data_IF_883761987105
#
_entry.id   IF_883761987105
#
_cell.length_a   1.000
_cell.length_b   1.000
_cell.length_c   1.000
_cell.angle_alpha   90.00
_cell.angle_beta   90.00
_cell.angle_gamma   90.00
#
_symmetry.space_group_name_H-M   'P 1'
#
loop_
_entity.id
_entity.type
_entity.pdbx_description
1 polymer ?
#
# COMPACT_ATOMS: atom_id res chain seq x y z
N UNK A 1 2.28 12.32 16.09
CA UNK A 1 1.41 11.03 15.97
C UNK A 1 2.19 10.01 15.70
N UNK A 2 2.01 9.10 16.46
CA UNK A 2 2.35 7.55 16.33
C UNK A 2 1.91 6.39 16.43
N UNK A 3 1.47 5.46 15.22
CA UNK A 3 1.31 4.29 15.27
C UNK A 3 3.04 3.18 15.51
N UNK A 4 2.65 2.56 16.58
CA UNK A 4 3.55 1.62 17.17
C UNK A 4 2.68 0.45 17.19
N UNK A 5 3.74 -0.83 16.43
CA UNK A 5 3.40 -2.17 16.52
C UNK A 5 4.68 -2.91 17.03
N UNK A 6 4.51 -3.81 18.18
CA UNK A 6 5.72 -4.09 18.75
C UNK A 6 5.16 -5.57 18.85
N UNK A 7 5.83 -6.50 17.79
CA UNK A 7 5.96 -8.13 17.93
C UNK A 7 4.67 -8.69 18.15
N UNK A 8 4.15 -8.36 16.95
CA UNK A 8 2.66 -8.18 16.56
C UNK A 8 2.61 -9.58 15.30
N UNK A 9 1.93 -11.35 15.93
CA UNK A 9 1.34 -11.68 15.72
C UNK A 9 0.05 -12.24 15.63
N UNK A 10 -0.11 -12.87 14.46
CA UNK A 10 -1.65 -13.39 14.02
C UNK A 10 -2.29 -14.29 13.38
N UNK A 11 -2.32 -15.13 14.00
CA UNK A 11 -2.60 -16.58 13.77
C UNK A 11 -4.73 -16.66 13.53
N UNK A 12 -5.12 -17.55 12.47
CA UNK A 12 -6.65 -17.55 12.36
C UNK A 12 -7.01 -19.16 12.69
N UNK A 13 -8.12 -19.10 12.90
CA UNK A 13 -8.45 -20.34 13.51
C UNK A 13 -8.37 -21.26 12.54
N UNK A 14 -8.05 -21.63 11.71
CA UNK A 14 -8.04 -22.72 10.56
C UNK A 14 -6.11 -23.01 10.49
N UNK A 15 -5.30 -21.92 11.47
CA UNK A 15 -3.69 -22.17 11.64
C UNK A 15 -3.15 -21.42 10.59
N UNK A 16 -3.47 -20.85 9.80
CA UNK A 16 -3.16 -19.93 8.96
C UNK A 16 -2.18 -18.56 9.99
N UNK A 17 -0.94 -18.75 9.92
CA UNK A 17 -0.44 -17.39 10.36
C UNK A 17 -0.06 -16.53 9.42
N UNK A 18 -0.69 -15.35 9.42
CA UNK A 18 -0.89 -14.54 8.49
C UNK A 18 0.16 -13.12 8.56
N UNK A 19 0.35 -12.97 10.29
CA UNK A 19 1.06 -12.01 10.61
C UNK A 19 1.94 -12.57 11.87
N UNK A 20 3.56 -12.03 11.49
CA UNK A 20 4.67 -13.27 12.17
C UNK A 20 5.57 -11.78 13.21
N UNK A 21 5.45 -11.47 14.21
CA UNK A 21 6.65 -11.27 14.66
C UNK A 21 6.73 -9.60 14.21
N UNK A 22 5.70 -8.91 13.85
CA UNK A 22 6.09 -8.15 12.67
C UNK A 22 5.70 -6.45 14.02
N UNK A 23 7.22 -5.84 14.05
CA UNK A 23 7.49 -4.45 14.83
C UNK A 23 7.78 -3.36 13.76
N UNK A 24 6.87 -2.54 13.83
CA UNK A 24 7.05 -1.17 13.36
C UNK A 24 6.64 -0.31 13.84
N UNK A 25 7.24 0.75 13.57
CA UNK A 25 6.86 2.48 13.63
C UNK A 25 6.54 3.31 12.98
N UNK A 26 5.86 3.98 12.98
CA UNK A 26 5.00 4.64 11.66
C UNK A 26 4.61 6.35 12.61
N UNK A 27 5.47 7.55 12.26
CA UNK A 27 4.64 8.27 12.95
C UNK A 27 4.86 9.75 11.86
N UNK A 28 4.42 9.67 11.02
CA UNK A 28 4.39 10.58 9.65
C UNK A 28 4.89 10.53 8.40
N UNK A 29 3.66 11.28 7.42
CA UNK A 29 3.99 10.88 6.23
C UNK A 29 3.36 9.89 5.57
N UNK A 30 3.42 9.64 4.04
CA UNK A 30 3.34 8.43 3.75
C UNK A 30 4.00 7.21 3.82
N UNK A 31 3.64 5.81 4.29
CA UNK A 31 4.24 4.76 4.58
C UNK A 31 3.32 3.77 4.02
N UNK A 32 4.39 3.46 2.72
CA UNK A 32 4.03 2.35 1.85
C UNK A 32 4.57 0.99 2.80
N UNK A 33 3.52 -0.14 2.53
CA UNK A 33 2.79 -1.48 2.84
C UNK A 33 3.00 -2.71 1.79
N UNK A 34 4.51 -2.51 1.15
CA UNK A 34 4.63 -2.93 0.19
C UNK A 34 4.86 -4.40 0.07
N UNK A 35 3.91 -5.68 -0.66
CA UNK A 35 4.25 -7.26 -0.69
C UNK A 35 3.23 -7.82 -1.11
N UNK A 36 4.21 -9.03 -1.63
CA UNK A 36 2.98 -9.50 -2.78
C UNK A 36 1.81 -10.37 -2.13
N UNK A 37 0.31 -10.66 -2.99
CA UNK A 37 -0.54 -10.86 -2.26
C UNK A 37 -0.14 -11.86 -1.54
N UNK A 38 -1.12 -12.44 -0.52
CA UNK A 38 -0.99 -13.26 1.04
C UNK A 38 0.51 -13.35 1.42
N UNK A 39 1.28 -11.51 1.40
CA UNK A 39 1.91 -11.86 2.47
C UNK A 39 1.39 -10.80 4.34
N UNK A 40 0.30 -10.97 4.02
CA UNK A 40 0.05 -10.49 5.55
C UNK A 40 -0.43 -9.10 5.46
N UNK A 41 -0.62 -8.00 4.66
CA UNK A 41 -0.55 -6.49 4.68
C UNK A 41 -1.85 -6.33 4.88
N UNK A 42 -3.40 -7.05 4.21
CA UNK A 42 -4.85 -6.86 4.78
C UNK A 42 -4.84 -7.15 5.79
N UNK A 43 -3.94 -8.73 6.78
CA UNK A 43 -4.13 -8.53 8.17
C UNK A 43 -3.73 -7.66 9.02
N UNK A 44 -2.51 -7.24 8.57
CA UNK A 44 -1.86 -5.95 9.43
C UNK A 44 -2.98 -4.83 9.12
N UNK A 45 -3.40 -4.52 8.44
CA UNK A 45 -4.53 -3.33 8.11
C UNK A 45 -5.68 -3.43 8.95
N UNK A 46 -6.10 -4.59 8.78
CA UNK A 46 -7.54 -4.63 9.85
C UNK A 46 -7.10 -5.14 11.26
N UNK A 47 -5.84 -5.36 11.78
CA UNK A 47 -5.43 -5.61 13.12
C UNK A 47 -5.55 -4.02 13.85
N UNK A 48 -4.17 -3.33 12.40
CA UNK A 48 -4.61 -1.58 13.00
C UNK A 48 -6.17 -0.81 13.09
N UNK A 49 -7.10 -1.12 12.29
CA UNK A 49 -8.39 -0.86 12.20
C UNK A 49 -8.80 -1.79 12.86
N UNK A 50 -8.54 -1.98 14.22
CA UNK A 50 -9.28 -2.68 15.20
C UNK A 50 -10.28 -3.60 14.70
N UNK A 51 -10.41 -4.14 13.59
CA UNK A 51 -11.44 -5.19 12.59
C UNK A 51 -11.27 -6.44 13.33
N UNK A 52 -9.82 -7.12 13.80
CA UNK A 52 -9.41 -7.98 14.31
C UNK A 52 -8.50 -7.54 15.32
N UNK A 53 -8.17 -8.57 15.95
CA UNK A 53 -7.21 -8.73 17.43
C UNK A 53 -6.03 -9.70 17.20
N UNK A 54 -4.67 -8.83 17.59
CA UNK A 54 -4.04 -9.95 17.53
C UNK A 54 -3.89 -10.98 18.29
N UNK A 55 -3.14 -12.15 17.78
CA UNK A 55 -2.61 -13.48 18.78
C UNK A 55 -2.08 -13.02 19.37
N UNK A 56 -0.53 -12.18 19.26
CA UNK A 56 0.33 -12.18 20.45
C UNK A 56 0.82 -10.84 19.76
N UNK A 57 1.81 -9.61 20.80
CA UNK A 57 2.37 -8.57 20.82
C UNK A 57 1.15 -7.33 21.31
N UNK A 58 1.58 -6.37 20.78
CA UNK A 58 1.06 -4.76 21.03
C UNK A 58 1.21 -3.85 19.99
N UNK A 59 -0.65 -3.29 19.63
CA UNK A 59 -0.13 -1.82 18.86
C UNK A 59 -0.85 -0.86 19.87
N UNK A 60 0.02 -0.03 19.38
CA UNK A 60 -0.56 1.41 20.23
C UNK A 60 -0.30 2.81 19.37
N UNK A 61 -1.50 3.42 19.58
CA UNK A 61 -1.51 4.46 18.89
C UNK A 61 -1.66 5.89 20.21
N UNK A 62 -0.16 6.78 19.73
CA UNK A 62 -0.43 7.95 20.53
C UNK A 62 0.16 7.37 21.91
N UNK A 63 0.93 6.31 22.20
CA UNK A 63 0.83 5.23 23.64
C UNK A 63 -0.14 4.50 23.98
N UNK A 64 -1.22 4.79 23.64
CA UNK A 64 -2.60 4.33 23.92
C UNK A 64 -3.00 3.00 23.43
N UNK A 65 -2.81 1.37 23.95
CA UNK A 65 -3.27 0.09 23.35
C UNK A 65 -4.74 0.07 22.96
N UNK A 66 -4.52 0.20 21.29
CA UNK A 66 -5.93 -0.37 20.93
C UNK A 66 -6.81 -1.31 20.83
N UNK A 67 -6.22 -2.81 21.54
CA UNK A 67 -6.99 -3.81 21.62
C UNK A 67 -7.79 -3.12 22.76
N UNK A 68 -7.20 -2.58 23.87
CA UNK A 68 -8.20 -2.03 25.15
C UNK A 68 -9.08 -1.11 24.78
N UNK A 69 -8.57 -0.12 23.76
CA UNK A 69 -9.73 0.87 23.50
C UNK A 69 -9.85 1.22 22.27
N UNK A 70 -10.54 0.56 21.65
CA UNK A 70 -11.06 0.15 20.25
C UNK A 70 -12.02 1.54 19.52
N UNK A 71 -12.44 1.97 20.42
CA UNK A 71 -13.67 2.86 20.40
C UNK A 71 -12.48 4.12 20.00
N UNK A 72 -11.56 4.57 21.04
CA UNK A 72 -10.50 5.60 20.94
C UNK A 72 -9.88 5.68 19.70
N UNK A 73 -9.40 4.59 19.09
CA UNK A 73 -8.85 4.64 18.05
C UNK A 73 -9.50 4.64 16.65
N UNK A 74 -10.84 4.19 17.12
CA UNK A 74 -11.73 4.31 15.82
C UNK A 74 -12.67 5.73 15.45
N UNK A 75 -12.04 6.86 16.24
CA UNK A 75 -12.59 8.05 16.28
C UNK A 75 -11.11 9.33 15.80
N UNK A 76 -10.24 8.42 15.63
CA UNK A 76 -9.19 9.19 15.10
C UNK A 76 -8.34 8.53 13.84
N UNK A 77 -9.44 7.36 13.15
CA UNK A 77 -9.19 6.74 12.37
C UNK A 77 -10.06 6.44 11.03
N UNK A 78 -9.27 6.76 10.05
CA UNK A 78 -9.48 6.35 8.80
C UNK A 78 -9.39 5.18 8.22
N UNK A 79 -10.42 3.93 7.62
CA UNK A 79 -9.63 2.99 7.14
C UNK A 79 -11.06 2.71 5.75
N UNK A 80 -9.50 2.57 4.55
CA UNK A 80 -10.59 2.40 3.36
C UNK A 80 -10.08 0.90 3.28
N UNK A 81 -11.31 0.16 2.87
CA UNK A 81 -10.78 -1.49 2.84
C UNK A 81 -10.79 -1.78 1.49
N UNK A 82 -10.31 -2.92 1.04
CA UNK A 82 -9.88 -3.05 -0.54
C UNK A 82 -10.94 -3.65 -1.36
N UNK A 83 -11.77 -4.19 -0.59
CA UNK A 83 -13.30 -4.08 -1.48
C UNK A 83 -14.69 -3.12 -0.10
N UNK A 84 -14.69 -1.80 -1.29
CA UNK A 84 -15.52 -1.01 -0.58
C UNK A 84 -16.43 -1.18 -1.15
N UNK A 85 -17.74 -1.40 -0.63
CA UNK A 85 -19.13 -1.54 -0.88
C UNK A 85 -19.65 -0.11 -0.69
N UNK A 86 -20.46 0.05 -1.53
CA UNK A 86 -21.52 0.76 -1.59
C UNK A 86 -22.80 0.40 -1.53
N UNK A 87 -24.11 1.40 -1.25
CA UNK A 87 -25.25 1.51 -1.72
C UNK A 87 -25.83 1.83 -3.20
N UNK A 88 -25.80 1.34 -4.24
CA UNK A 88 -25.99 1.63 -5.87
C UNK A 88 -26.90 2.72 -5.99
N UNK A 89 -28.17 2.58 -5.35
CA UNK A 89 -29.90 3.20 -4.99
C UNK A 89 -29.38 4.95 -4.52
N UNK A 90 -28.10 5.13 -3.73
CA UNK A 90 -27.98 6.19 -3.09
C UNK A 90 -27.13 7.38 -3.89
N UNK A 91 -27.13 8.40 -3.99
CA UNK A 91 -26.27 9.30 -4.25
C UNK A 91 -25.18 9.44 -3.67
N UNK A 92 -24.01 10.50 -4.20
CA UNK A 92 -22.53 9.97 -3.64
C UNK A 92 -22.75 11.21 -2.17
N UNK A 93 -23.58 11.88 -2.50
CA UNK A 93 -24.11 13.24 -1.06
C UNK A 93 -25.22 12.16 0.26
N UNK A 94 -26.16 11.29 -0.62
CA UNK A 94 -27.13 10.89 0.67
C UNK A 94 -25.80 9.73 1.26
N UNK A 95 -25.39 9.12 0.47
CA UNK A 95 -24.20 7.78 0.95
C UNK A 95 -23.48 8.05 1.92
N UNK A 96 -22.87 9.56 1.67
CA UNK A 96 -21.64 9.85 2.68
C UNK A 96 -22.74 10.56 3.89
N UNK A 97 -23.72 10.78 3.94
CA UNK A 97 -24.74 11.63 4.49
C UNK A 97 -24.76 10.64 5.50
N UNK A 98 -25.17 9.47 5.30
CA UNK A 98 -25.71 8.06 5.86
C UNK A 98 -24.11 7.70 6.45
N UNK A 99 -22.95 7.45 5.96
CA UNK A 99 -21.92 7.48 6.87
C UNK A 99 -21.25 8.35 7.42
N UNK A 100 -21.58 9.65 7.70
CA UNK A 100 -21.40 10.35 8.80
C UNK A 100 -22.11 10.02 9.96
N UNK A 101 -23.31 9.72 9.47
CA UNK A 101 -24.49 9.63 10.67
C UNK A 101 -23.76 8.62 11.58
N UNK A 102 -23.40 6.79 10.76
CA UNK A 102 -22.66 5.91 11.59
C UNK A 102 -21.87 5.85 12.50
N UNK A 103 -20.91 7.14 11.74
CA UNK A 103 -19.38 7.84 12.37
C UNK A 103 -19.57 8.44 13.70
N UNK A 104 -21.11 9.05 13.90
CA UNK A 104 -20.95 9.64 14.93
C UNK A 104 -20.19 11.74 14.83
N UNK A 105 -20.31 12.17 13.52
CA UNK A 105 -20.50 13.18 12.61
C UNK A 105 -21.75 14.22 13.18
N UNK A 106 -21.52 15.10 13.92
CA UNK A 106 -22.71 16.20 14.47
C UNK A 106 -23.57 16.70 13.26
N UNK A 107 -25.06 16.39 13.21
CA UNK A 107 -25.66 16.99 12.05
C UNK A 107 -25.14 18.43 11.49
N UNK A 108 -25.17 19.12 12.26
CA UNK A 108 -24.51 20.46 11.86
C UNK A 108 -23.58 20.56 10.99
N UNK A 109 -22.32 19.76 11.48
CA UNK A 109 -21.01 19.51 10.94
C UNK A 109 -20.86 18.97 9.77
N UNK A 110 -21.76 17.49 10.10
CA UNK A 110 -21.87 16.60 8.31
C UNK A 110 -22.00 17.79 6.79
N UNK A 111 -23.15 18.38 6.94
CA UNK A 111 -23.14 19.30 5.59
C UNK A 111 -21.74 19.78 4.97
N UNK A 112 -20.73 20.94 5.79
CA UNK A 112 -19.62 21.58 5.32
C UNK A 112 -18.68 20.48 5.01
N UNK A 113 -18.98 19.53 5.76
CA UNK A 113 -17.80 18.56 5.85
C UNK A 113 -17.63 17.66 4.87
N UNK A 114 -18.89 17.04 4.01
CA UNK A 114 -19.49 16.60 2.89
C UNK A 114 -18.87 17.36 1.70
N UNK A 115 -19.25 18.99 1.73
CA UNK A 115 -19.75 19.40 0.33
C UNK A 115 -17.47 19.44 0.89
N UNK A 116 -16.91 20.11 1.39
CA UNK A 116 -15.21 20.16 1.42
C UNK A 116 -14.85 18.43 0.98
N UNK A 117 -15.31 17.45 1.20
CA UNK A 117 -14.75 15.98 1.17
C UNK A 117 -14.99 16.04 -0.32
N UNK A 118 -16.20 16.10 -0.90
CA UNK A 118 -16.72 15.88 -2.08
C UNK A 118 -15.25 16.76 -3.35
N UNK A 119 -15.43 17.81 -2.85
CA UNK A 119 -14.38 19.21 -3.50
C UNK A 119 -12.95 18.14 -3.73
N UNK A 120 -13.08 17.42 -2.30
CA UNK A 120 -11.15 16.85 -1.94
C UNK A 120 -11.02 15.99 -3.11
N UNK A 121 -12.10 15.04 -3.05
CA UNK A 121 -12.26 13.94 -4.23
C UNK A 121 -13.22 13.96 -5.34
N UNK A 122 -13.12 15.84 -6.02
CA UNK A 122 -13.54 15.72 -7.45
C UNK A 122 -14.76 15.19 -7.58
N UNK A 123 -15.64 15.05 -6.89
CA UNK A 123 -17.06 14.57 -7.00
C UNK A 123 -18.19 15.33 -7.03
N UNK A 124 -17.82 16.55 -6.84
CA UNK A 124 -19.26 17.74 -6.72
C UNK A 124 -19.83 17.37 -8.04
N UNK A 125 -19.19 17.55 -9.30
CA UNK A 125 -20.49 17.75 -10.14
C UNK A 125 -21.39 16.12 -10.37
N UNK A 126 -20.40 14.98 -9.59
CA UNK A 126 -21.36 13.47 -9.91
C UNK A 126 -21.83 13.54 -8.28
N UNK A 127 -22.26 14.49 -7.34
CA UNK A 127 -23.00 14.58 -6.18
C UNK A 127 -24.26 13.88 -5.79
N UNK A 128 -24.93 14.37 -7.00
CA UNK A 128 -26.21 14.29 -7.05
C UNK A 128 -26.66 12.79 -7.88
N UNK A 129 -25.52 12.26 -8.56
CA UNK A 129 -25.48 11.41 -9.65
C UNK A 129 -25.28 10.17 -8.33
N UNK A 130 -26.47 9.21 -8.91
CA UNK A 130 -26.17 7.61 -7.57
C UNK A 130 -25.18 6.46 -8.45
N UNK A 131 -24.32 5.97 -7.09
CA UNK A 131 -23.16 5.45 -6.94
C UNK A 131 -23.68 3.72 -8.30
N UNK A 132 -24.44 3.33 -8.00
CA UNK A 132 -24.69 2.38 -9.20
C UNK A 132 -24.31 2.76 -10.83
N UNK A 133 -23.82 4.02 -10.88
CA UNK A 133 -23.49 4.78 -12.02
C UNK A 133 -21.90 4.99 -12.42
N UNK A 134 -21.53 4.59 -10.80
CA UNK A 134 -20.15 5.26 -10.92
C UNK A 134 -18.89 4.24 -11.43
N UNK A 135 -17.94 4.97 -11.80
CA UNK A 135 -16.17 4.10 -12.14
C UNK A 135 -15.94 3.42 -10.93
N UNK A 136 -15.01 2.50 -10.96
CA UNK A 136 -14.62 1.96 -10.26
C UNK A 136 -13.35 3.19 -9.33
N UNK A 137 -12.93 4.08 -9.73
CA UNK A 137 -12.16 4.99 -9.91
C UNK A 137 -12.98 6.05 -8.84
N UNK A 138 -14.06 6.09 -9.02
CA UNK A 138 -15.21 6.93 -8.74
C UNK A 138 -15.68 6.47 -7.54
N UNK A 139 -15.66 5.15 -7.29
CA UNK A 139 -16.20 4.14 -5.93
C UNK A 139 -15.08 4.69 -4.84
N UNK A 140 -13.66 4.38 -5.35
CA UNK A 140 -12.59 4.79 -4.25
C UNK A 140 -12.36 6.03 -4.17
N UNK A 141 -13.03 6.83 -5.06
CA UNK A 141 -13.11 8.06 -4.21
C UNK A 141 -13.91 8.59 -3.25
N UNK A 142 -15.34 8.33 -3.44
CA UNK A 142 -16.31 8.03 -2.27
C UNK A 142 -15.89 7.50 -1.10
N UNK A 143 -14.51 5.77 -1.29
CA UNK A 143 -14.08 5.42 -0.08
C UNK A 143 -13.12 6.25 0.60
N UNK A 144 -12.94 6.54 -0.13
CA UNK A 144 -11.74 8.14 0.88
C UNK A 144 -12.25 9.49 1.20
N UNK A 145 -13.55 9.84 0.30
CA UNK A 145 -14.10 10.70 1.43
C UNK A 145 -14.67 9.97 2.73
N UNK A 146 -15.73 8.99 2.74
CA UNK A 146 -15.84 8.23 3.51
C UNK A 146 -15.04 7.90 4.38
N UNK A 147 -13.76 7.75 4.39
CA UNK A 147 -12.91 7.20 5.34
C UNK A 147 -12.36 8.67 6.08
N UNK A 148 -12.64 10.13 5.30
CA UNK A 148 -12.19 11.50 6.28
C UNK A 148 -12.90 11.93 6.86
N UNK A 149 -14.36 11.64 7.22
CA UNK A 149 -15.77 12.25 7.68
C UNK A 149 -15.13 12.81 8.90
N UNK A 150 -14.49 11.92 9.49
CA UNK A 150 -14.10 11.82 11.17
C UNK A 150 -12.89 12.36 11.40
N UNK A 151 -12.19 13.56 10.14
CA UNK A 151 -11.27 14.59 9.91
C UNK A 151 -10.01 13.19 10.84
N UNK A 152 -9.69 12.21 10.63
CA UNK A 152 -8.46 10.88 11.06
C UNK A 152 -7.18 11.58 11.34
N UNK A 153 -6.53 11.18 11.99
CA UNK A 153 -4.72 11.66 12.14
C UNK A 153 -4.00 10.71 11.42
N UNK A 154 -4.76 9.28 11.87
CA UNK A 154 -4.34 8.07 10.69
C UNK A 154 -5.23 7.42 9.54
N UNK A 155 -5.02 7.37 8.17
CA UNK A 155 -5.44 6.96 7.15
C UNK A 155 -4.80 5.73 6.86
N UNK A 156 -5.54 4.68 6.93
CA UNK A 156 -5.31 3.20 6.63
C UNK A 156 -5.58 2.94 4.73
N UNK A 157 -5.39 2.54 4.30
CA UNK A 157 -5.64 2.36 2.62
C UNK A 157 -5.22 1.24 2.15
N UNK A 158 -6.28 0.13 2.38
CA UNK A 158 -5.50 -1.20 2.05
C UNK A 158 -6.23 -1.58 0.28
N UNK A 159 -5.06 -1.41 -0.60
CA UNK A 159 -5.12 -1.56 -1.91
C UNK A 159 -5.59 -0.77 -2.84
N UNK A 160 -5.89 0.18 -2.52
CA UNK A 160 -6.71 1.59 -3.07
C UNK A 160 -6.97 1.84 -4.69
N UNK A 161 -5.86 1.34 -5.57
CA UNK A 161 -5.60 1.88 -6.54
C UNK A 161 -5.82 0.12 -7.60
N UNK A 162 -6.02 -0.34 -7.16
CA UNK A 162 -6.21 -2.09 -8.07
C UNK A 162 -7.50 -1.40 -8.16
N UNK A 163 -7.35 -1.86 -9.70
CA UNK A 163 -8.43 -2.34 -10.95
C UNK A 163 -8.94 -0.26 -11.42
N UNK A 164 -7.97 0.07 -10.63
CA UNK A 164 -8.33 1.60 -11.38
C UNK A 164 -7.12 1.71 -13.01
N UNK A 165 -7.50 2.24 -13.71
CA UNK A 165 -6.49 3.21 -14.68
C UNK A 165 -5.62 3.89 -14.59
N UNK A 166 -4.80 3.90 -15.62
CA UNK A 166 -3.33 4.85 -15.33
C UNK A 166 -4.09 6.68 -14.79
N UNK A 167 -4.14 7.16 -14.97
CA UNK A 167 -4.76 8.29 -14.85
C UNK A 167 -5.52 8.59 -13.14
N UNK A 168 -6.65 6.81 -13.20
CA UNK A 168 -7.17 7.45 -11.96
C UNK A 168 -6.28 6.74 -10.86
N UNK A 169 -5.31 5.96 -11.06
CA UNK A 169 -4.06 5.48 -10.12
C UNK A 169 -3.26 7.05 -10.00
N UNK A 170 -2.42 7.42 -10.56
CA UNK A 170 -1.57 9.30 -10.54
C UNK A 170 -2.58 10.01 -10.30
N UNK A 171 -4.30 9.88 -10.01
CA UNK A 171 -4.86 11.31 -9.12
C UNK A 171 -5.06 10.49 -8.04
N UNK A 172 -5.06 9.67 -7.73
CA UNK A 172 -5.35 9.02 -6.50
C UNK A 172 -4.35 8.90 -5.37
N UNK A 173 -3.27 8.74 -5.73
CA UNK A 173 -1.80 8.98 -5.19
C UNK A 173 -1.39 10.45 -5.11
N UNK A 174 -1.94 11.22 -5.86
CA UNK A 174 -2.01 12.43 -5.78
C UNK A 174 -2.45 12.95 -4.48
N UNK A 175 -3.19 12.74 -4.54
CA UNK A 175 -4.88 12.85 -2.97
C UNK A 175 -4.04 12.21 -2.08
N UNK A 176 -3.45 11.16 -2.12
CA UNK A 176 -3.17 10.28 -0.68
C UNK A 176 -1.62 11.59 -0.59
N UNK A 177 -0.67 11.35 -1.22
CA UNK A 177 -0.03 12.32 -0.62
C UNK A 177 -0.23 13.77 0.03
N UNK A 178 -1.30 14.25 -0.98
CA UNK A 178 -1.56 15.68 -0.09
C UNK A 178 -2.04 15.45 1.27
N UNK A 179 -2.96 14.24 1.34
CA UNK A 179 -3.42 14.09 2.88
C UNK A 179 -2.41 14.04 3.97
N UNK A 180 -1.21 13.27 3.57
CA UNK A 180 0.03 13.04 4.07
C UNK A 180 0.57 13.76 4.85
N UNK A 181 0.53 14.98 4.10
CA UNK A 181 1.02 16.30 4.84
C UNK A 181 0.56 16.73 5.96
N UNK A 182 -0.45 16.39 6.89
CA UNK A 182 -1.80 16.87 7.69
C UNK A 182 -1.85 15.77 8.70
N UNK A 183 -1.48 14.25 8.51
CA UNK A 183 -2.03 13.12 8.89
C UNK A 183 -0.96 11.78 8.26
N UNK A 184 -0.82 10.87 9.18
CA UNK A 184 -0.40 9.58 8.97
C UNK A 184 -0.96 8.87 7.91
N UNK A 185 -0.40 8.65 6.96
CA UNK A 185 -0.95 7.69 5.83
C UNK A 185 -0.16 6.07 5.45
N UNK A 186 -1.07 4.86 5.86
CA UNK A 186 -0.37 4.10 5.65
C UNK A 186 -1.19 3.57 4.36
N UNK A 187 -0.39 3.04 3.18
CA UNK A 187 -0.61 2.44 1.90
C UNK A 187 -0.48 0.93 1.85
N UNK A 188 -1.07 -0.11 1.41
CA UNK A 188 -0.96 -1.50 1.54
C UNK A 188 -0.83 -1.29 -0.28
N UNK A 189 0.27 -1.78 -0.67
CA UNK A 189 0.06 -2.22 -2.63
C UNK A 189 0.84 -3.36 -2.45
N UNK A 190 0.59 -4.05 -3.66
CA UNK A 190 1.82 -4.90 -4.00
C UNK A 190 2.41 -4.27 -5.55
N UNK A 191 1.89 -3.11 -5.98
CA UNK A 191 2.79 -2.28 -7.24
C UNK A 191 3.52 -1.37 -6.68
N UNK A 192 4.97 -1.63 -7.29
CA UNK A 192 6.02 -1.00 -6.66
C UNK A 192 5.70 0.57 -7.05
N UNK A 193 5.37 0.72 -8.36
CA UNK A 193 5.45 2.41 -8.73
C UNK A 193 4.44 2.89 -7.75
N UNK A 194 3.28 2.51 -6.92
CA UNK A 194 2.36 3.35 -6.33
C UNK A 194 2.81 4.48 -5.14
N UNK A 195 4.10 3.17 -4.81
CA UNK A 195 4.77 4.06 -3.20
C UNK A 195 6.09 4.75 -3.34
N UNK A 196 6.34 4.09 -5.10
CA UNK A 196 7.97 4.82 -5.41
C UNK A 196 7.84 6.27 -5.64
N UNK A 197 7.14 7.05 -6.11
CA UNK A 197 7.11 8.31 -6.01
C UNK A 197 6.19 9.53 -4.70
N UNK A 198 5.93 8.99 -3.76
CA UNK A 198 4.90 8.87 -2.59
C UNK A 198 5.33 8.43 -1.35
N UNK A 199 5.93 7.56 -0.58
CA UNK A 199 6.12 7.21 0.21
C UNK A 199 7.59 7.46 0.65
N UNK A 200 7.26 8.20 1.84
CA UNK A 200 8.51 8.72 2.79
C UNK A 200 9.50 7.42 3.24
N UNK A 201 8.50 6.66 3.31
CA UNK A 201 9.05 4.93 4.23
C UNK A 201 8.53 3.83 3.58
N UNK A 202 8.89 2.94 3.39
CA UNK A 202 8.50 1.51 2.77
C UNK A 202 9.02 0.32 3.90
N UNK A 203 7.25 -0.06 4.38
CA UNK A 203 7.59 -1.68 4.60
C UNK A 203 7.33 -2.46 4.16
N UNK A 204 8.51 -3.51 4.23
CA UNK A 204 8.01 -5.00 2.39
C UNK A 204 7.92 -5.72 3.71
N UNK A 205 6.44 -6.52 3.60
CA UNK A 205 5.95 -7.56 3.67
C UNK A 205 6.24 -9.00 3.15
N UNK A 206 6.72 -9.99 3.47
CA UNK A 206 7.14 -11.23 3.08
C UNK A 206 6.47 -12.52 3.81
N UNK A 207 6.30 -13.42 3.61
CA UNK A 207 5.39 -14.62 4.63
C UNK A 207 4.98 -14.19 5.79
N UNK A 208 4.53 -13.06 6.12
CA UNK A 208 3.85 -12.70 7.28
C UNK A 208 4.65 -11.37 7.93
N UNK A 209 5.72 -11.32 7.45
CA UNK A 209 6.72 -11.00 7.80
C UNK A 209 7.76 -9.46 7.79
N UNK A 210 7.94 -8.70 8.34
CA UNK A 210 8.77 -7.47 7.61
C UNK A 210 10.15 -7.76 7.43
N UNK A 211 10.61 -8.00 6.03
CA UNK A 211 11.68 -8.24 5.13
C UNK A 211 12.57 -6.86 5.46
N UNK A 212 12.10 -5.71 5.14
CA UNK A 212 12.65 -4.68 5.46
C UNK A 212 11.90 -3.35 5.78
N UNK A 213 12.43 -2.35 6.18
CA UNK A 213 12.03 -1.09 6.77
C UNK A 213 13.21 0.32 6.46
N UNK A 214 12.64 0.79 4.99
CA UNK A 214 14.14 2.00 5.09
C UNK A 214 13.00 3.28 4.16
N UNK A 215 13.44 4.09 3.52
CA UNK A 215 13.60 5.04 2.36
C UNK A 215 13.24 4.77 1.23
N UNK A 216 12.80 4.57 0.32
CA UNK A 216 12.95 3.93 -0.95
C UNK A 216 14.60 4.08 -1.51
N UNK A 217 15.07 5.17 -1.28
CA UNK A 217 16.40 5.57 -1.79
C UNK A 217 17.46 4.63 -0.95
N UNK A 218 17.16 4.63 0.15
CA UNK A 218 18.33 3.46 1.04
C UNK A 218 17.54 2.03 0.81
N UNK A 219 16.86 1.38 -0.01
CA UNK A 219 16.54 0.44 -0.85
C UNK A 219 17.24 0.23 -1.67
N UNK A 220 16.94 1.37 -2.90
CA UNK A 220 17.81 1.14 -4.12
C UNK A 220 18.89 1.40 -3.73
N UNK A 221 20.15 1.99 -2.96
CA UNK A 221 21.13 2.15 -2.93
C UNK A 221 21.50 0.36 -1.91
N UNK A 222 21.09 -0.53 -1.53
CA UNK A 222 21.41 -1.87 -1.08
C UNK A 222 21.77 -2.81 -2.25
N UNK A 223 21.30 -2.36 -3.55
CA UNK A 223 21.39 -2.94 -4.83
C UNK A 223 22.52 -2.14 -5.77
N UNK A 224 22.93 -1.18 -5.48
CA UNK A 224 23.66 -0.03 -6.61
C UNK A 224 25.11 -0.72 -7.64
N UNK A 225 25.42 -1.38 -7.07
CA UNK A 225 26.29 -2.12 -7.89
C UNK A 225 26.21 -3.87 -8.07
N UNK A 226 25.06 -4.12 -8.12
CA UNK A 226 24.35 -5.28 -8.22
C UNK A 226 23.58 -5.33 -9.23
N UNK A 227 23.02 -4.45 -10.17
CA UNK A 227 22.17 -4.57 -11.29
C UNK A 227 22.88 -4.66 -12.85
N UNK A 228 22.69 -4.88 -13.36
CA UNK A 228 23.15 -5.41 -14.18
C UNK A 228 22.57 -5.54 -15.87
N UNK A 229 22.45 -5.07 -16.95
CA UNK A 229 21.96 -4.91 -17.95
C UNK A 229 22.64 -5.73 -19.44
N UNK A 230 22.59 -6.90 -19.62
CA UNK A 230 22.54 -7.03 -20.94
C UNK A 230 21.58 -7.82 -21.97
N UNK A 231 22.39 -8.29 -23.36
CA UNK A 231 21.65 -8.55 -24.17
C UNK A 231 21.38 -10.35 -24.43
N UNK A 232 20.67 -11.21 -24.53
CA UNK A 232 20.59 -12.72 -24.45
C UNK A 232 19.40 -12.79 -26.07
N UNK A 233 20.11 -14.35 -26.56
CA UNK A 233 19.13 -14.58 -27.44
C UNK A 233 17.83 -15.12 -27.22
N UNK A 234 16.65 -15.17 -27.80
CA UNK A 234 15.79 -15.36 -27.14
C UNK A 234 15.23 -16.62 -26.67
N UNK A 235 15.69 -17.45 -27.24
CA UNK A 235 16.13 -18.88 -26.56
C UNK A 235 16.92 -19.19 -25.83
N UNK A 236 17.48 -18.31 -24.99
CA UNK A 236 18.56 -18.23 -23.81
C UNK A 236 17.22 -17.64 -22.67
N UNK A 237 16.96 -16.78 -22.95
CA UNK A 237 15.77 -15.91 -21.97
C UNK A 237 15.08 -16.88 -20.90
N UNK A 238 15.31 -18.00 -20.85
CA UNK A 238 14.71 -19.22 -19.72
C UNK A 238 15.68 -19.43 -18.72
N UNK A 239 16.56 -20.11 -19.58
CA UNK A 239 17.81 -20.22 -18.71
C UNK A 239 18.69 -18.96 -17.59
N UNK A 240 18.05 -17.85 -17.90
CA UNK A 240 18.89 -16.33 -17.54
C UNK A 240 17.39 -15.95 -16.28
N UNK A 241 16.32 -16.26 -16.43
CA UNK A 241 15.86 -16.48 -15.71
C UNK A 241 15.95 -17.55 -14.87
N UNK A 242 16.00 -18.41 -14.83
CA UNK A 242 16.47 -19.53 -13.59
C UNK A 242 17.65 -19.41 -12.68
N UNK A 243 18.27 -18.45 -13.68
CA UNK A 243 20.24 -18.26 -12.99
C UNK A 243 19.78 -17.49 -12.53
N UNK A 244 19.33 -16.21 -12.40
CA UNK A 244 19.22 -14.72 -12.02
C UNK A 244 17.87 -14.02 -11.81
N UNK A 245 17.88 -13.14 -11.08
CA UNK A 245 16.79 -12.43 -10.64
C UNK A 245 16.36 -11.18 -12.33
N UNK A 246 15.52 -11.72 -13.03
CA UNK A 246 15.32 -11.07 -14.00
C UNK A 246 13.91 -9.81 -13.22
N UNK A 247 14.80 -8.68 -13.12
CA UNK A 247 13.34 -7.65 -12.91
C UNK A 247 12.89 -6.90 -13.89
N UNK A 248 13.31 -6.85 -15.52
CA UNK A 248 12.71 -6.42 -16.36
C UNK A 248 13.61 -6.98 -17.73
N UNK A 249 12.89 -7.56 -18.55
CA UNK A 249 12.85 -8.23 -20.36
C UNK A 249 11.92 -7.68 -21.49
N UNK A 250 12.61 -6.96 -21.92
CA UNK A 250 12.57 -5.57 -23.32
C UNK A 250 12.83 -6.59 -24.37
N UNK A 251 12.22 -7.22 -25.17
CA UNK A 251 12.29 -7.49 -26.66
C UNK A 251 12.66 -6.41 -27.86
N UNK A 252 13.58 -6.98 -28.76
CA UNK A 252 14.20 -5.91 -29.45
C UNK A 252 14.67 -6.84 -30.60
N UNK A 253 15.25 -6.35 -31.94
CA UNK A 253 15.48 -6.84 -32.67
C UNK A 253 17.08 -7.81 -32.94
N UNK A 254 17.98 -7.15 -32.15
CA UNK A 254 19.08 -8.19 -31.63
C UNK A 254 18.94 -9.01 -30.37
N UNK A 255 17.74 -9.45 -30.00
CA UNK A 255 17.51 -10.21 -28.59
C UNK A 255 16.96 -9.71 -27.51
N UNK A 256 16.71 -10.26 -26.31
CA UNK A 256 16.22 -9.47 -25.35
C UNK A 256 17.39 -9.10 -24.38
N UNK A 257 17.21 -7.73 -23.91
CA UNK A 257 17.64 -6.83 -22.88
C UNK A 257 17.07 -7.50 -21.63
N UNK A 258 17.62 -7.92 -20.98
CA UNK A 258 17.50 -8.28 -19.35
C UNK A 258 18.25 -7.71 -18.88
N UNK A 259 17.38 -7.28 -17.77
CA UNK A 259 17.94 -6.07 -16.74
C UNK A 259 17.62 -7.06 -15.25
N UNK A 260 18.53 -7.06 -14.23
CA UNK A 260 18.81 -8.31 -13.39
C UNK A 260 19.58 -7.97 -12.40
N UNK A 261 19.28 -8.28 -11.11
CA UNK A 261 20.07 -8.46 -9.55
C UNK A 261 21.23 -9.46 -9.70
N UNK A 262 22.62 -9.16 -9.73
CA UNK A 262 23.35 -10.07 -9.61
C UNK A 262 24.67 -9.58 -8.82
N UNK A 263 25.30 -10.69 -7.82
CA UNK A 263 26.51 -10.15 -7.18
C UNK A 263 27.22 -10.13 -7.93
N UNK A 264 27.72 -10.92 -9.07
CA UNK A 264 28.59 -10.64 -10.27
C UNK A 264 28.56 -10.44 -11.41
N UNK A 265 28.85 -9.44 -12.18
CA UNK A 265 28.35 -9.36 -14.06
C UNK A 265 27.93 -10.99 -14.35
N UNK A 266 26.88 -11.39 -14.87
CA UNK A 266 25.96 -12.27 -15.37
C UNK A 266 26.62 -12.82 -16.30
N UNK A 267 27.48 -11.84 -17.62
CA UNK A 267 27.97 -12.36 -18.70
C UNK A 267 29.35 -11.17 -19.16
N UNK A 268 30.01 -11.53 -19.63
CA UNK A 268 31.45 -10.88 -20.19
C UNK A 268 30.77 -9.77 -20.71
N UNK A 269 29.45 -9.62 -21.41
CA UNK A 269 29.21 -8.63 -22.44
C UNK A 269 27.97 -7.70 -21.02
N UNK A 270 27.80 -8.08 -19.73
CA UNK A 270 26.90 -7.27 -19.16
C UNK A 270 27.52 -5.72 -18.57
N UNK A 271 26.68 -5.08 -18.59
CA UNK A 271 26.62 -3.62 -17.98
C UNK A 271 26.19 -3.46 -16.96
N UNK A 272 26.88 -2.58 -15.80
CA UNK A 272 26.12 -2.22 -14.65
C UNK A 272 25.21 -1.10 -15.53
N UNK A 273 23.84 -1.47 -14.60
CA UNK A 273 23.11 -0.39 -14.62
C UNK A 273 22.03 -0.04 -13.68
N UNK A 274 21.48 1.39 -14.01
CA UNK A 274 20.87 2.27 -12.65
C UNK A 274 19.44 1.38 -12.22
N UNK A 275 19.81 1.23 -10.96
CA UNK A 275 18.96 0.34 -10.08
C UNK A 275 17.81 1.49 -9.89
N UNK A 276 16.71 0.40 -9.40
CA UNK A 276 15.28 0.63 -8.86
C UNK A 276 14.97 0.18 -8.03
N UNK A 277 14.08 0.59 -7.63
CA UNK A 277 13.05 0.18 -6.44
C UNK A 277 12.38 -0.96 -6.66
N UNK A 278 12.05 -1.21 -8.01
CA UNK A 278 11.56 -3.36 -8.04
C UNK A 278 12.88 -4.08 -7.80
N UNK A 279 13.80 -3.58 -8.68
CA UNK A 279 15.24 -4.34 -7.90
C UNK A 279 15.68 -4.56 -7.03
N UNK A 280 15.16 -3.67 -6.00
CA UNK A 280 15.85 -3.90 -4.34
C UNK A 280 14.85 -4.59 -3.90
N UNK A 281 13.46 -4.32 -4.15
CA UNK A 281 11.96 -5.00 -3.72
C UNK A 281 12.22 -6.24 -4.19
N UNK A 282 12.38 -6.19 -5.18
CA UNK A 282 12.76 -8.27 -6.05
C UNK A 282 13.82 -8.85 -5.23
N UNK A 283 15.42 -7.99 -4.84
CA UNK A 283 15.76 -8.73 -3.85
C UNK A 283 16.00 -9.17 -2.49
N UNK A 284 14.78 -8.76 -2.26
CA UNK A 284 14.46 -8.52 -0.50
C UNK A 284 13.07 -9.61 -0.69
N UNK A 285 12.97 -9.82 -1.43
CA UNK A 285 11.55 -11.16 -1.36
C UNK A 285 12.06 -12.90 -1.63
N UNK A 286 13.41 -12.61 -1.90
CA UNK A 286 13.93 -14.28 -2.36
C UNK A 286 15.04 -13.84 -0.95
N UNK A 287 15.55 -15.21 -0.98
CA UNK A 287 16.61 -15.58 -0.13
C UNK A 287 18.34 -15.28 -1.23
N UNK A 288 19.44 -15.56 -0.54
CA UNK A 288 20.22 -15.19 -1.35
C UNK A 288 20.27 -16.40 -2.42
N UNK A 289 20.41 -16.09 -3.97
CA UNK A 289 20.21 -16.92 -5.10
C UNK A 289 21.66 -17.41 -5.00
N UNK A 290 22.27 -18.23 -4.05
CA UNK A 290 23.18 -19.21 -4.74
C UNK A 290 22.73 -19.74 -5.74
N UNK A 291 24.35 -19.85 -6.62
CA UNK A 291 23.66 -20.56 -8.58
C UNK A 291 23.93 -22.03 -8.01
N UNK A 292 23.06 -22.91 -8.16
CA UNK A 292 22.85 -24.29 -8.41
C UNK A 292 23.89 -24.55 -9.87
#
# INVERSE_FOLDING_TARGET
>A
MELQIDDVSKTYGDGTEAVRDVSLTVSEGLIGLLGPNGAGKSTLMRLIATITTPTAGTLRWNGTDIVDRPVAMRRTLGYLPQDFGVYPELTAEEFLHYMAALKGVPGGAARPRIDALLETARLEEARSRRLGGFSGGMIQRVGIACALLNDPDLLVADEPTVGLDPEERARFRALLTDLAEERVVLLSTHIVSDVEATASRLAIMHDGRLAATAAPEALIDRVRDRVWEWVVGHDELGRVRDAYRVTKATRGPGGVRVHAVAEQPPSAEATPAEPTLEDAYLSLLSGPTSPR
#
